data_IF_763072587588
#
_entry.id   IF_763072587588
#
_cell.length_a   1.000
_cell.length_b   1.000
_cell.length_c   1.000
_cell.angle_alpha   90.00
_cell.angle_beta   90.00
_cell.angle_gamma   90.00
#
_symmetry.space_group_name_H-M   'P 1'
#
loop_
_entity.id
_entity.type
_entity.pdbx_description
1 polymer ?
#
# COMPACT_ATOMS: atom_id res chain seq x y z
N UNK A 1 3.85 -10.76 -1.69
CA UNK A 1 5.10 -11.63 -1.49
C UNK A 1 6.45 -10.92 -1.25
N UNK A 2 6.12 -9.67 -2.33
CA UNK A 2 7.53 -8.50 -2.26
C UNK A 2 7.34 -8.05 -0.46
N UNK A 3 6.19 -7.25 0.17
CA UNK A 3 6.33 -6.93 0.96
C UNK A 3 7.52 -7.92 1.79
N UNK A 4 6.78 -9.16 2.29
CA UNK A 4 7.02 -10.09 3.51
C UNK A 4 8.56 -10.61 2.85
N UNK A 5 8.82 -10.36 1.68
CA UNK A 5 10.61 -10.67 1.68
C UNK A 5 11.40 -9.63 2.13
N UNK A 6 10.98 -8.34 1.97
CA UNK A 6 11.21 -7.18 2.02
C UNK A 6 11.53 -7.50 3.83
N UNK A 7 10.26 -7.09 4.77
CA UNK A 7 10.30 -7.11 5.76
C UNK A 7 10.84 -8.06 6.54
N UNK A 8 10.67 -9.32 5.90
CA UNK A 8 12.33 -10.48 6.78
C UNK A 8 13.71 -9.94 6.43
N UNK A 9 13.77 -9.21 5.32
CA UNK A 9 15.70 -8.33 5.29
C UNK A 9 15.71 -6.95 6.04
N UNK A 10 14.71 -7.08 7.32
CA UNK A 10 14.85 -5.97 8.32
C UNK A 10 14.40 -4.69 7.77
N UNK A 11 13.69 -4.31 6.66
CA UNK A 11 13.20 -3.36 6.37
C UNK A 11 11.69 -2.68 6.12
N UNK A 12 11.59 -1.26 7.03
CA UNK A 12 10.52 -0.76 7.76
C UNK A 12 9.73 -0.60 5.91
N UNK A 13 8.80 -0.86 6.02
CA UNK A 13 7.81 -1.14 4.38
C UNK A 13 6.29 -0.47 5.20
N UNK A 14 5.68 0.53 4.59
CA UNK A 14 4.69 0.72 4.14
C UNK A 14 3.77 0.17 2.33
N UNK A 15 2.78 -0.53 2.87
CA UNK A 15 1.66 -0.72 1.89
C UNK A 15 0.81 0.25 1.75
N UNK A 16 0.08 0.53 0.43
CA UNK A 16 -0.59 1.51 -0.18
C UNK A 16 -1.64 0.63 -0.62
N UNK A 17 -3.11 0.53 -0.77
CA UNK A 17 -3.94 0.02 -0.82
C UNK A 17 -4.41 1.32 -2.03
N UNK A 18 -3.94 1.37 -3.20
CA UNK A 18 -3.94 2.55 -4.49
C UNK A 18 -5.46 2.06 -5.43
N UNK A 19 -5.90 0.62 -5.52
CA UNK A 19 -6.91 0.53 -6.36
C UNK A 19 -7.70 1.09 -4.77
N UNK A 20 -8.01 2.19 -5.05
CA UNK A 20 -9.29 2.61 -4.38
C UNK A 20 -10.85 2.51 -4.68
N UNK A 21 -10.97 2.07 -6.28
CA UNK A 21 -12.39 1.05 -6.92
C UNK A 21 -12.68 0.22 -6.56
N UNK A 22 -12.03 -0.73 -6.15
CA UNK A 22 -12.53 -2.32 -5.51
C UNK A 22 -12.50 -2.53 -4.38
N UNK A 23 -13.61 -2.89 -3.37
CA UNK A 23 -13.04 -2.77 -2.27
C UNK A 23 -12.75 -4.39 -1.08
N UNK A 24 -12.58 -5.34 -2.59
CA UNK A 24 -11.56 -6.67 -2.37
C UNK A 24 -9.98 -6.51 -2.91
N UNK A 25 -9.95 -5.30 -3.46
CA UNK A 25 -8.63 -5.17 -3.63
C UNK A 25 -8.13 -4.57 -2.33
N UNK A 26 -8.43 -3.41 -1.72
CA UNK A 26 -8.10 -2.33 -0.62
C UNK A 26 -8.17 -3.85 0.87
N UNK A 27 -8.90 -4.71 0.69
CA UNK A 27 -8.77 -6.33 1.28
C UNK A 27 -8.21 -7.11 1.47
N UNK A 28 -7.67 -7.25 0.46
CA UNK A 28 -6.57 -8.13 -0.15
C UNK A 28 -5.35 -7.41 0.23
N UNK A 29 -5.16 -5.93 -0.13
CA UNK A 29 -3.76 -5.55 0.19
C UNK A 29 -3.64 -5.39 1.88
N UNK A 30 -4.51 -5.18 2.67
CA UNK A 30 -4.70 -5.78 4.24
C UNK A 30 -4.09 -6.44 5.15
N UNK A 31 -4.86 -7.70 4.70
CA UNK A 31 -4.53 -9.52 4.46
C UNK A 31 -2.89 -9.34 4.13
N UNK A 32 -2.72 -8.83 3.11
CA UNK A 32 -1.05 -8.99 3.15
C UNK A 32 -0.11 -8.23 3.92
N UNK A 33 -0.17 -6.85 4.17
CA UNK A 33 0.06 -6.02 5.12
C UNK A 33 -0.02 -6.70 6.59
N UNK A 34 -1.08 -7.45 7.10
CA UNK A 34 -0.98 -8.25 8.23
C UNK A 34 -0.24 -9.30 8.53
N UNK A 35 0.01 -10.18 7.13
CA UNK A 35 0.45 -11.53 6.64
C UNK A 35 2.21 -10.52 7.32
N UNK A 36 2.76 -9.92 6.66
CA UNK A 36 3.77 -9.13 6.47
C UNK A 36 4.54 -8.76 7.72
N UNK A 37 3.56 -8.08 8.57
CA UNK A 37 3.39 -7.47 9.38
C UNK A 37 4.24 -5.70 9.17
N UNK A 38 3.31 -5.77 8.23
CA UNK A 38 3.94 -3.85 7.64
C UNK A 38 2.62 -3.28 7.54
N UNK A 39 2.42 -2.03 8.06
CA UNK A 39 1.64 -0.80 8.32
C UNK A 39 0.74 -0.93 6.36
N UNK A 40 -0.37 -0.40 6.93
CA UNK A 40 -1.41 -0.06 5.25
C UNK A 40 -1.65 0.86 5.85
N UNK A 41 -1.65 1.28 4.48
CA UNK A 41 -2.29 3.24 3.88
C UNK A 41 -3.52 2.66 3.03
N UNK A 42 -4.75 3.14 3.79
CA UNK A 42 -5.92 3.18 2.33
C UNK A 42 -6.70 4.22 2.98
N UNK A 43 -7.88 4.43 2.05
CA UNK A 43 -8.74 4.77 2.22
C UNK A 43 -10.26 4.28 1.89
N UNK A 44 -11.34 5.60 2.09
CA UNK A 44 -12.54 4.53 1.12
C UNK A 44 -12.83 4.70 0.21
N UNK A 45 -13.53 3.67 -0.50
CA UNK A 45 -13.77 3.00 -1.79
C UNK A 45 -14.76 4.69 -2.61
N UNK A 46 -13.55 4.51 -3.84
CA UNK A 46 -14.26 5.47 -4.71
C UNK A 46 -13.18 7.08 -4.35
N UNK A 47 -12.06 6.56 -3.11
CA UNK A 47 -11.35 8.17 -2.76
C UNK A 47 -10.35 7.88 -3.75
N UNK A 48 -9.39 9.51 -3.87
CA UNK A 48 -8.71 9.55 -4.79
C UNK A 48 -7.26 8.99 -4.19
N UNK A 49 -6.92 7.82 -5.11
CA UNK A 49 -5.98 7.53 -5.06
C UNK A 49 -4.20 8.47 -5.67
N UNK A 50 -4.33 9.24 -5.81
CA UNK A 50 -3.01 10.04 -6.26
C UNK A 50 -2.92 10.58 -5.01
N UNK A 51 -4.08 11.39 -4.17
CA UNK A 51 -3.74 12.11 -2.80
C UNK A 51 -3.62 10.95 -1.45
N UNK A 52 -4.06 9.57 -1.70
CA UNK A 52 -3.65 8.41 -0.76
C UNK A 52 -2.42 8.05 -0.86
N UNK A 53 -1.59 8.05 -2.42
CA UNK A 53 -0.43 7.96 -2.61
C UNK A 53 0.70 8.75 -2.42
N UNK A 54 0.45 10.17 -2.25
CA UNK A 54 1.17 11.62 -1.81
C UNK A 54 1.34 11.30 -0.23
N UNK A 55 0.21 11.02 0.24
CA UNK A 55 0.36 11.16 1.91
C UNK A 55 0.85 9.55 2.12
N UNK A 56 0.92 8.96 2.05
CA UNK A 56 1.73 7.55 2.38
C UNK A 56 3.18 7.50 1.56
N UNK A 57 3.74 8.78 0.96
CA UNK A 57 4.97 8.58 0.63
C UNK A 57 5.59 9.88 1.63
N UNK A 58 4.56 10.95 2.16
CA UNK A 58 4.59 12.08 2.92
C UNK A 58 5.05 11.25 4.06
N UNK A 59 4.12 10.19 4.77
CA UNK A 59 4.50 9.68 6.19
C UNK A 59 5.54 8.59 5.87
N UNK A 60 5.70 8.19 4.84
CA UNK A 60 6.99 6.88 4.55
C UNK A 60 8.57 8.06 5.24
N UNK A 61 8.19 9.25 4.47
CA UNK A 61 9.57 9.96 4.73
C UNK A 61 9.69 10.43 6.12
N UNK A 62 8.27 10.84 7.20
CA UNK A 62 8.45 11.12 8.09
C UNK A 62 8.99 9.98 9.32
N UNK A 63 8.17 8.88 8.95
CA UNK A 63 8.73 7.72 9.80
C UNK A 63 9.61 6.81 9.20
N UNK A 64 10.76 7.80 8.30
CA UNK A 64 11.96 7.00 8.04
C UNK A 64 11.88 5.71 6.98
N UNK A 65 10.60 5.17 6.44
CA UNK A 65 10.56 4.37 5.72
C UNK A 65 11.46 3.78 4.91
N UNK A 66 11.60 2.55 4.68
CA UNK A 66 12.93 2.11 3.87
C UNK A 66 11.91 2.23 1.89
N UNK A 67 10.52 1.50 2.19
CA UNK A 67 10.19 1.23 1.26
C UNK A 67 8.50 1.87 0.92
N UNK A 68 7.77 2.36 0.12
CA UNK A 68 6.78 2.33 0.35
C UNK A 68 5.85 1.32 -0.92
N UNK A 69 5.28 0.65 -1.01
CA UNK A 69 4.50 -0.59 -2.23
C UNK A 69 3.58 -0.13 -2.75
N UNK A 70 3.06 0.51 -3.54
CA UNK A 70 1.27 1.31 -3.78
C UNK A 70 0.99 -0.01 -4.94
N UNK A 71 -0.47 -0.49 -4.49
CA UNK A 71 -1.14 -1.07 -5.18
C UNK A 71 -1.51 -0.63 -6.10
N UNK A 72 -1.71 -0.47 -7.64
CA UNK A 72 -2.92 0.36 -8.48
C UNK A 72 -3.70 -0.85 -9.31
N UNK A 73 -4.74 -0.02 -9.49
CA UNK A 73 -5.73 -0.53 -10.34
C UNK A 73 -5.07 -0.86 -11.84
N UNK A 74 -5.27 -2.12 -12.00
CA UNK A 74 -4.59 -2.34 -13.72
C UNK A 74 -5.97 -2.53 -14.63
N UNK A 75 -5.68 -1.13 -14.91
CA UNK A 75 -6.91 -0.58 -16.11
C UNK A 75 -6.15 -0.83 -17.72
N UNK A 76 -6.13 -2.18 -18.26
CA UNK A 76 -5.87 -2.00 -19.66
C UNK A 76 -6.30 -0.61 -20.45
N UNK A 77 -5.96 0.00 -21.24
CA UNK A 77 -6.58 0.69 -22.54
C UNK A 77 -7.15 -0.22 -23.24
N UNK A 78 -8.07 0.13 -23.65
CA UNK A 78 -9.27 -0.46 -24.98
C UNK A 78 -9.21 -0.05 -25.73
#
# INVERSE_FOLDING_TARGET
KIAAKLTRQGRKILLVAGDTFRAAAVEQVSVWGERAGAPVEKRDIGADAAGLAYDAVARAQRENMDVVLIDTAGRLQT
#
